data_IF_035463335106
#
_entry.id   IF_035463335106
#
_cell.length_a   1.000
_cell.length_b   1.000
_cell.length_c   1.000
_cell.angle_alpha   90.00
_cell.angle_beta   90.00
_cell.angle_gamma   90.00
#
_symmetry.space_group_name_H-M   'P 1'
#
loop_
_entity.id
_entity.type
_entity.pdbx_description
1 polymer ?
#
# COMPACT_ATOMS: atom_id res chain seq x y z
N UNK A 1 -14.42 -4.39 26.51
CA UNK A 1 -12.45 -4.36 26.40
C UNK A 1 -12.35 -4.49 24.90
N UNK A 2 -11.47 -3.99 24.17
CA UNK A 2 -11.03 -3.69 22.76
C UNK A 2 -10.93 -4.81 22.67
N UNK A 3 -11.31 -5.17 21.11
CA UNK A 3 -10.88 -6.73 20.49
C UNK A 3 -9.84 -6.74 20.28
N UNK A 4 -9.33 -8.00 20.25
CA UNK A 4 -8.12 -8.29 20.01
C UNK A 4 -8.23 -8.93 18.55
N UNK A 5 -7.27 -7.87 17.88
CA UNK A 5 -7.32 -7.80 16.21
C UNK A 5 -6.07 -8.84 15.78
N UNK A 6 -6.24 -10.18 16.23
CA UNK A 6 -4.95 -11.39 15.41
C UNK A 6 -5.52 -11.39 13.92
N UNK A 7 -3.94 -11.54 13.16
CA UNK A 7 -3.64 -11.62 11.85
C UNK A 7 -4.20 -12.77 11.29
N UNK A 8 -5.08 -13.94 11.79
CA UNK A 8 -6.16 -15.06 11.75
C UNK A 8 -7.25 -14.44 11.43
N UNK A 9 -7.70 -14.02 12.39
CA UNK A 9 -9.42 -13.28 12.52
C UNK A 9 -9.22 -12.43 11.05
N UNK A 10 -8.36 -11.61 11.10
CA UNK A 10 -8.11 -10.72 9.76
C UNK A 10 -8.09 -11.58 8.23
N UNK A 11 -7.43 -12.23 8.26
CA UNK A 11 -7.58 -13.71 7.13
C UNK A 11 -8.40 -14.52 6.69
N UNK A 12 -9.20 -14.88 7.76
CA UNK A 12 -10.20 -15.27 8.14
C UNK A 12 -11.51 -14.22 7.16
N UNK A 13 -11.62 -13.24 7.87
CA UNK A 13 -12.58 -12.41 7.11
C UNK A 13 -12.18 -12.26 5.74
N UNK A 14 -11.04 -11.84 5.66
CA UNK A 14 -10.78 -11.64 4.29
C UNK A 14 -11.08 -12.21 2.99
N UNK A 15 -10.87 -13.77 3.25
CA UNK A 15 -11.27 -14.88 2.41
C UNK A 15 -12.39 -15.08 2.53
N UNK A 16 -13.27 -15.03 3.93
CA UNK A 16 -14.44 -15.19 3.83
C UNK A 16 -15.58 -14.45 3.01
N UNK A 17 -15.25 -13.66 3.24
CA UNK A 17 -15.84 -12.48 2.56
C UNK A 17 -15.38 -11.58 1.35
N UNK A 18 -14.03 -12.22 0.67
CA UNK A 18 -14.06 -12.29 -0.75
C UNK A 18 -13.31 -11.20 -1.25
N UNK A 19 -12.54 -10.53 0.29
CA UNK A 19 -11.55 -9.34 0.27
C UNK A 19 -10.18 -10.08 -0.71
N UNK A 20 -9.93 -10.91 -0.37
CA UNK A 20 -8.31 -11.95 -0.45
C UNK A 20 -8.51 -12.92 -0.77
N UNK A 21 -8.07 -13.70 -1.51
CA UNK A 21 -7.69 -14.81 -1.76
C UNK A 21 -6.50 -15.65 -2.40
N UNK A 22 -5.86 -16.89 -1.27
CA UNK A 22 -5.06 -17.40 -2.30
C UNK A 22 -4.53 -17.38 -3.63
N UNK A 23 -3.93 -16.97 -4.02
CA UNK A 23 -3.29 -17.15 -5.68
C UNK A 23 -3.15 -18.18 -6.00
N UNK A 24 -4.06 -18.75 -6.99
CA UNK A 24 -3.84 -19.83 -7.61
C UNK A 24 -4.30 -21.42 -6.50
N UNK A 25 -5.37 -21.21 -5.86
CA UNK A 25 -5.60 -22.41 -4.71
C UNK A 25 -5.70 -23.48 -5.39
N UNK A 26 -6.44 -23.39 -7.09
CA UNK A 26 -7.00 -24.73 -6.96
C UNK A 26 -5.78 -25.96 -7.57
N UNK A 27 -4.57 -25.28 -7.43
CA UNK A 27 -3.49 -25.96 -7.79
C UNK A 27 -2.60 -26.44 -6.41
N UNK A 28 -2.74 -25.92 -5.51
CA UNK A 28 -1.89 -25.99 -4.42
C UNK A 28 -1.04 -24.56 -3.65
N UNK A 29 -2.05 -23.12 -4.61
CA UNK A 29 -1.58 -22.16 -4.35
C UNK A 29 0.32 -21.68 -4.84
N UNK A 30 0.48 -20.53 -4.78
CA UNK A 30 1.84 -20.53 -4.69
C UNK A 30 2.18 -19.45 -3.61
N UNK A 31 3.47 -19.83 -2.71
CA UNK A 31 3.74 -19.22 -1.95
C UNK A 31 3.55 -17.63 -1.65
N UNK A 32 2.37 -16.92 -0.55
CA UNK A 32 2.61 -15.85 -0.47
C UNK A 32 2.25 -14.76 -1.74
N UNK A 33 1.15 -15.45 -2.39
CA UNK A 33 0.86 -14.95 -4.01
C UNK A 33 -0.76 -14.79 -3.66
N UNK A 34 -1.63 -13.50 -3.87
CA UNK A 34 -2.54 -13.58 -3.16
C UNK A 34 -3.45 -12.85 -4.27
N UNK A 35 -4.39 -13.16 -4.66
CA UNK A 35 -5.45 -13.10 -5.81
C UNK A 35 -6.50 -11.48 -5.30
N UNK A 36 -6.64 -10.40 -5.01
CA UNK A 36 -7.76 -9.45 -4.66
C UNK A 36 -9.28 -9.96 -5.19
N UNK A 37 -10.35 -10.24 -4.45
CA UNK A 37 -11.51 -10.57 -4.45
C UNK A 37 -12.29 -9.80 -5.10
N UNK A 38 -13.97 -9.99 -5.33
CA UNK A 38 -14.40 -9.29 -5.61
C UNK A 38 -14.65 -7.75 -4.40
N UNK A 39 -14.63 -7.45 -3.42
CA UNK A 39 -14.62 -7.03 -2.52
C UNK A 39 -13.07 -6.06 -2.20
N UNK A 40 -12.44 -7.02 -2.42
CA UNK A 40 -10.79 -6.47 -2.46
C UNK A 40 -9.92 -5.59 -3.30
N UNK A 41 -10.87 -5.89 -4.39
CA UNK A 41 -10.77 -5.06 -5.83
C UNK A 41 -11.13 -3.80 -5.35
N UNK A 42 -12.55 -3.88 -5.43
CA UNK A 42 -12.66 -2.34 -4.99
C UNK A 42 -12.16 -1.37 -3.69
N UNK A 43 -12.24 -2.21 -2.35
CA UNK A 43 -11.68 -1.24 -1.29
C UNK A 43 -10.18 -1.11 -1.94
N UNK A 44 -9.17 -1.74 -2.71
CA UNK A 44 -7.87 -1.91 -2.88
C UNK A 44 -8.08 -0.42 -4.39
N UNK A 45 -9.05 -0.30 -4.84
CA UNK A 45 -9.22 0.83 -5.89
C UNK A 45 -9.76 1.66 -5.34
N UNK A 46 -10.38 1.93 -4.38
CA UNK A 46 -10.74 2.84 -4.02
C UNK A 46 -9.44 3.97 -2.82
N UNK A 47 -8.92 2.90 -2.33
CA UNK A 47 -7.51 3.51 -1.59
C UNK A 47 -6.73 3.91 -3.00
N UNK A 48 -6.35 3.59 -3.89
CA UNK A 48 -5.65 3.93 -4.85
C UNK A 48 -6.23 5.10 -5.44
N UNK A 49 -7.71 5.70 -5.71
CA UNK A 49 -8.48 6.71 -6.09
C UNK A 49 -8.39 7.65 -5.20
N UNK A 50 -7.92 7.70 -3.52
CA UNK A 50 -8.30 8.47 -2.65
C UNK A 50 -6.99 9.06 -2.69
N UNK A 51 -5.87 7.69 -3.21
CA UNK A 51 -4.66 8.79 -3.31
C UNK A 51 -4.59 9.71 -4.34
N UNK A 52 -4.52 9.05 -5.27
CA UNK A 52 -4.51 9.70 -6.90
C UNK A 52 -5.09 11.41 -6.83
N UNK A 53 -6.43 10.99 -6.39
CA UNK A 53 -7.32 12.37 -5.67
C UNK A 53 -6.36 13.46 -5.01
N UNK A 54 -5.99 13.34 -3.73
CA UNK A 54 -5.69 13.94 -2.85
C UNK A 54 -3.97 14.71 -3.53
N UNK A 55 -3.10 13.47 -4.29
CA UNK A 55 -1.55 14.19 -4.72
C UNK A 55 -1.62 14.10 -6.17
N UNK A 56 -2.58 14.44 -7.02
CA UNK A 56 -2.62 14.42 -8.17
C UNK A 56 -3.46 15.50 -8.31
N UNK A 57 -4.63 14.73 -8.64
CA UNK A 57 -6.08 16.00 -8.78
C UNK A 57 -5.74 17.21 -8.16
N UNK A 58 -5.74 17.09 -6.44
CA UNK A 58 -6.02 18.48 -5.80
C UNK A 58 -4.93 19.06 -5.45
N UNK A 59 -4.02 18.67 -6.35
CA UNK A 59 -2.52 19.41 -6.27
C UNK A 59 -1.80 20.55 -7.39
N UNK A 60 -1.78 21.61 -6.71
CA UNK A 60 -1.13 21.90 -8.22
C UNK A 60 -0.07 22.01 -8.95
N UNK A 61 0.77 21.47 -8.16
CA UNK A 61 1.90 20.77 -8.43
C UNK A 61 2.62 19.22 -9.28
N UNK A 62 1.37 18.44 -9.13
CA UNK A 62 1.66 17.37 -9.08
C UNK A 62 1.00 17.00 -10.73
N UNK A 63 1.68 15.54 -11.90
CA UNK A 63 1.09 15.10 -12.77
C UNK A 63 1.11 13.65 -12.55
N UNK A 64 0.70 13.08 -13.43
CA UNK A 64 0.76 11.42 -13.16
C UNK A 64 1.47 10.36 -14.78
N UNK A 65 2.07 9.56 -14.65
CA UNK A 65 2.56 8.75 -15.19
C UNK A 65 2.02 7.31 -15.49
N UNK A 66 2.58 6.66 -16.14
CA UNK A 66 1.99 5.09 -16.18
C UNK A 66 3.38 4.54 -17.15
N UNK A 67 3.89 4.46 -16.62
CA UNK A 67 5.46 3.60 -17.43
C UNK A 67 5.48 2.43 -17.67
N UNK A 68 6.04 1.98 -18.52
CA UNK A 68 6.44 0.27 -18.45
C UNK A 68 6.79 -0.41 -17.16
N UNK A 69 6.75 -1.87 -17.28
CA UNK A 69 7.21 -2.79 -16.28
C UNK A 69 8.44 -2.86 -17.01
N UNK A 70 8.56 -3.33 -18.15
CA UNK A 70 9.67 -4.04 -19.15
C UNK A 70 10.13 -2.72 -19.76
N UNK A 71 11.71 -2.71 -18.95
CA UNK A 71 12.36 -1.31 -19.48
C UNK A 71 13.91 -1.68 -20.27
N UNK A 72 14.49 -1.04 -20.36
CA UNK A 72 15.83 -1.00 -21.14
C UNK A 72 16.42 -1.09 -19.36
N UNK A 73 17.73 -2.37 -20.05
CA UNK A 73 18.32 -3.08 -19.01
C UNK A 73 19.33 -1.84 -18.17
N UNK A 74 19.78 -1.01 -19.11
CA UNK A 74 20.59 0.07 -18.58
C UNK A 74 19.90 0.75 -17.60
N UNK A 75 18.66 1.00 -17.21
CA UNK A 75 17.84 1.91 -16.18
C UNK A 75 18.87 1.15 -15.13
N UNK A 76 18.45 -0.09 -15.04
CA UNK A 76 18.80 -1.05 -13.60
C UNK A 76 20.36 -0.88 -13.18
N UNK A 77 21.11 -0.76 -14.20
CA UNK A 77 22.47 -0.78 -14.29
C UNK A 77 22.63 0.95 -13.92
N UNK A 78 22.45 1.68 -14.03
CA UNK A 78 22.28 3.19 -14.10
C UNK A 78 21.96 3.36 -12.98
N UNK A 79 20.70 2.78 -12.17
CA UNK A 79 20.42 3.18 -11.04
C UNK A 79 20.78 2.02 -9.40
N UNK A 80 21.78 1.32 -10.08
CA UNK A 80 23.05 0.77 -9.26
C UNK A 80 21.56 -1.12 -8.73
N UNK A 81 20.58 -1.26 -9.31
CA UNK A 81 19.76 -2.25 -8.73
C UNK A 81 20.43 -3.47 -9.27
N UNK A 82 21.07 -3.61 -10.49
CA UNK A 82 21.84 -4.61 -10.99
C UNK A 82 22.71 -4.93 -10.28
N UNK A 83 23.69 -4.18 -9.59
CA UNK A 83 24.80 -4.68 -8.69
C UNK A 83 24.65 -4.84 -7.49
N UNK A 84 23.44 -3.92 -6.64
CA UNK A 84 23.49 -3.97 -5.25
C UNK A 84 22.17 -4.19 -4.35
N UNK A 85 20.85 -4.17 -5.33
CA UNK A 85 19.84 -4.97 -5.02
C UNK A 85 20.13 -6.33 -4.51
N UNK A 86 20.50 -6.18 -3.59
CA UNK A 86 20.55 -8.29 -2.80
C UNK A 86 20.47 -8.15 -1.50
N UNK A 87 19.72 -9.31 -0.82
CA UNK A 87 19.89 -9.70 0.71
C UNK A 87 20.86 -10.71 0.39
N UNK A 88 21.44 -10.18 1.81
CA UNK A 88 22.79 -11.59 2.70
C UNK A 88 22.15 -12.89 2.90
N UNK A 89 21.93 -13.65 1.74
CA UNK A 89 21.00 -15.31 2.01
C UNK A 89 21.95 -15.92 2.66
N UNK A 90 21.40 -17.05 3.63
CA UNK A 90 22.08 -18.10 4.20
C UNK A 90 21.30 -19.21 4.25
N UNK A 91 21.42 -20.48 4.25
CA UNK A 91 20.82 -21.66 4.56
C UNK A 91 21.10 -22.25 5.86
N UNK A 92 20.20 -22.94 6.46
CA UNK A 92 20.04 -23.95 7.74
C UNK A 92 20.83 -24.84 6.69
N UNK A 93 22.27 -26.12 7.02
CA UNK A 93 22.35 -27.32 6.23
C UNK A 93 21.68 -28.68 6.91
N UNK A 94 20.84 -28.18 8.60
CA UNK A 94 20.19 -29.02 8.87
C UNK A 94 18.69 -29.31 8.15
N UNK A 95 18.04 -28.02 8.33
CA UNK A 95 17.02 -28.40 8.36
C UNK A 95 16.23 -27.23 7.10
N UNK A 96 17.41 -27.34 5.89
CA UNK A 96 17.24 -26.77 4.57
C UNK A 96 16.70 -25.64 4.36
N UNK A 97 16.26 -24.82 5.54
CA UNK A 97 15.37 -23.26 5.65
C UNK A 97 16.22 -22.12 5.25
N UNK A 98 16.13 -21.21 4.76
CA UNK A 98 16.11 -20.14 4.03
C UNK A 98 15.99 -18.79 4.94
N UNK A 99 17.14 -18.17 5.25
CA UNK A 99 16.97 -17.25 6.08
C UNK A 99 17.76 -15.49 5.26
N UNK A 100 17.45 -14.62 5.69
CA UNK A 100 17.75 -13.36 5.30
C UNK A 100 19.14 -13.22 6.99
N UNK A 101 20.72 -12.75 6.55
CA UNK A 101 21.13 -13.03 7.33
C UNK A 101 20.89 -12.03 8.34
N UNK A 102 21.11 -10.87 8.28
CA UNK A 102 20.98 -9.50 8.45
C UNK A 102 19.55 -9.82 9.47
N UNK A 103 18.10 -10.21 9.11
CA UNK A 103 17.50 -10.06 10.13
C UNK A 103 17.40 -11.06 11.04
N UNK A 104 18.36 -12.17 10.79
CA UNK A 104 18.49 -13.13 12.48
C UNK A 104 19.40 -12.62 13.02
N UNK A 105 20.48 -11.58 12.87
CA UNK A 105 21.15 -10.33 13.61
C UNK A 105 20.22 -9.54 14.55
N UNK A 106 19.43 -8.78 13.28
CA UNK A 106 18.50 -7.78 14.39
C UNK A 106 17.63 -9.14 15.13
N UNK A 107 16.73 -9.94 14.75
CA UNK A 107 15.79 -10.25 15.56
C UNK A 107 16.56 -11.06 16.97
N UNK A 108 18.23 -11.34 16.86
CA UNK A 108 18.89 -11.66 18.27
C UNK A 108 19.36 -10.39 18.85
N UNK A 109 19.78 -9.21 18.47
CA UNK A 109 19.85 -8.38 19.07
C UNK A 109 18.21 -7.43 19.88
N UNK A 110 17.16 -7.63 18.82
CA UNK A 110 16.16 -7.14 19.88
C UNK A 110 15.67 -8.12 20.86
N UNK A 111 16.07 -9.17 21.01
CA UNK A 111 15.82 -10.30 21.80
C UNK A 111 16.60 -9.87 23.45
N UNK A 112 17.78 -9.32 23.09
CA UNK A 112 18.69 -9.03 24.00
C UNK A 112 18.27 -7.69 24.35
N UNK A 113 18.03 -6.66 23.95
CA UNK A 113 17.59 -5.60 24.64
C UNK A 113 18.18 -4.40 23.96
N UNK A 114 18.31 -4.26 22.69
CA UNK A 114 19.09 -3.42 22.35
C UNK A 114 18.19 -1.91 21.83
N UNK A 115 18.18 -1.17 21.87
CA UNK A 115 17.57 0.03 21.68
C UNK A 115 17.51 0.42 20.20
N UNK A 116 18.22 -0.21 19.21
CA UNK A 116 18.44 0.23 17.76
C UNK A 116 18.95 -1.40 17.51
N UNK A 117 18.06 -2.16 17.01
CA UNK A 117 18.83 -3.25 16.30
C UNK A 117 18.97 -3.20 14.82
N UNK A 118 19.51 -3.20 14.01
CA UNK A 118 20.00 -3.27 13.06
C UNK A 118 21.01 -2.80 12.37
N UNK A 119 20.99 -4.34 11.16
CA UNK A 119 22.18 -4.64 10.78
C UNK A 119 21.98 -4.04 8.96
N UNK A 120 21.63 -3.13 8.60
CA UNK A 120 21.79 -2.56 7.40
C UNK A 120 22.71 -2.43 7.11
N UNK A 121 23.59 -2.29 6.10
CA UNK A 121 24.66 -2.13 5.24
C UNK A 121 25.85 -2.61 5.86
N UNK A 122 25.71 -3.27 6.70
CA UNK A 122 26.49 -4.61 7.17
C UNK A 122 27.38 -5.65 5.85
N UNK A 123 28.24 -5.96 6.19
CA UNK A 123 29.60 -6.99 4.87
C UNK A 123 28.73 -8.31 5.50
N UNK A 124 28.84 -9.18 4.46
CA UNK A 124 28.82 -10.74 4.49
C UNK A 124 29.48 -11.26 5.69
N UNK A 125 31.05 -10.88 5.85
CA UNK A 125 31.64 -10.95 7.15
C UNK A 125 31.26 -10.79 8.60
N UNK A 126 30.46 -9.19 8.81
CA UNK A 126 30.26 -8.49 9.81
C UNK A 126 29.23 -9.71 10.16
N UNK A 127 28.12 -9.51 9.48
CA UNK A 127 27.09 -11.12 9.73
C UNK A 127 27.58 -12.00 9.89
N UNK A 128 28.46 -12.54 9.57
CA UNK A 128 28.72 -14.18 9.75
C UNK A 128 29.19 -13.40 11.15
N UNK A 129 30.64 -12.93 11.65
CA UNK A 129 30.93 -12.83 12.55
C UNK A 129 30.37 -12.73 13.67
N UNK A 130 29.17 -11.82 13.54
CA UNK A 130 28.00 -11.62 14.80
C UNK A 130 27.42 -12.86 15.01
N UNK A 131 26.71 -13.54 14.16
CA UNK A 131 26.26 -14.69 14.19
C UNK A 131 27.06 -15.70 14.50
N UNK A 132 28.21 -15.69 14.13
CA UNK A 132 28.97 -16.94 15.28
C UNK A 132 29.73 -16.35 16.86
N UNK A 133 30.52 -15.45 16.93
CA UNK A 133 30.37 -14.87 18.08
C UNK A 133 29.39 -15.10 19.08
N UNK A 134 28.02 -14.82 18.87
CA UNK A 134 26.80 -14.99 19.58
C UNK A 134 25.84 -16.09 19.99
N UNK A 135 26.66 -17.38 18.98
CA UNK A 135 26.00 -18.23 18.79
C UNK A 135 24.66 -18.59 18.35
N UNK A 136 24.12 -17.65 17.58
CA UNK A 136 23.38 -17.73 16.65
C UNK A 136 22.38 -18.91 16.61
N UNK A 137 21.47 -20.06 16.92
CA UNK A 137 21.11 -21.18 16.49
C UNK A 137 19.76 -20.45 15.41
N UNK A 138 19.60 -21.68 14.52
CA UNK A 138 18.34 -21.81 13.56
C UNK A 138 16.69 -21.63 14.29
N UNK A 139 16.49 -20.59 14.11
CA UNK A 139 15.24 -20.26 14.85
C UNK A 139 14.35 -22.00 14.48
N UNK A 140 14.39 -21.98 13.40
CA UNK A 140 13.42 -23.77 12.47
C UNK A 140 14.24 -24.80 14.03
N UNK A 141 15.09 -25.24 13.48
CA UNK A 141 15.39 -26.38 14.29
C UNK A 141 16.27 -26.48 15.18
N UNK A 142 16.86 -24.71 15.88
CA UNK A 142 17.76 -25.04 17.23
C UNK A 142 18.80 -25.51 16.73
N UNK A 143 19.25 -25.77 15.62
CA UNK A 143 21.10 -26.15 15.23
C UNK A 143 21.69 -24.68 14.67
N UNK A 144 22.69 -25.17 14.93
CA UNK A 144 24.21 -23.88 14.25
C UNK A 144 24.69 -24.89 13.26
N UNK A 145 24.33 -24.61 12.11
CA UNK A 145 25.04 -25.47 10.80
C UNK A 145 24.70 -24.42 10.01
N UNK A 146 24.86 -23.38 9.46
CA UNK A 146 24.55 -22.59 8.30
C UNK A 146 25.81 -22.72 7.29
N UNK A 147 25.03 -22.19 6.08
CA UNK A 147 25.74 -21.76 4.87
C UNK A 147 26.73 -20.93 4.83
N UNK A 148 27.75 -20.59 4.25
CA UNK A 148 28.16 -19.21 4.20
C UNK A 148 27.27 -18.03 3.53
N UNK A 149 27.35 -16.61 3.51
CA UNK A 149 26.59 -15.85 3.48
C UNK A 149 26.28 -15.33 2.11
N UNK A 150 25.60 -15.39 1.63
CA UNK A 150 25.78 -14.85 -0.41
C UNK A 150 25.12 -14.02 -0.95
N UNK A 151 25.63 -12.97 -1.54
CA UNK A 151 24.22 -12.11 -2.22
C UNK A 151 23.46 -12.78 -3.33
N UNK A 152 22.25 -12.13 -2.79
CA UNK A 152 20.86 -12.49 -3.40
C UNK A 152 20.05 -11.72 -4.30
N UNK A 153 20.19 -11.30 -5.36
CA UNK A 153 19.78 -10.17 -6.16
C UNK A 153 18.23 -10.33 -5.89
N UNK A 154 17.77 -9.87 -6.03
CA UNK A 154 16.20 -9.26 -6.09
C UNK A 154 15.53 -8.90 -6.59
N UNK A 155 15.73 -8.49 -8.06
CA UNK A 155 15.40 -8.44 -9.45
C UNK A 155 14.78 -9.74 -9.66
N UNK A 156 13.60 -10.04 -10.62
CA UNK A 156 13.24 -10.77 -11.33
C UNK A 156 14.05 -10.61 -13.11
N UNK A 157 14.64 -11.84 -13.36
CA UNK A 157 14.69 -11.89 -15.07
C UNK A 157 14.18 -12.28 -15.64
N UNK A 158 14.03 -12.03 -16.60
CA UNK A 158 13.15 -12.74 -17.81
C UNK A 158 14.07 -12.15 -19.28
N UNK A 159 13.37 -12.62 -20.25
CA UNK A 159 14.01 -12.40 -21.44
C UNK A 159 13.16 -11.95 -22.88
N UNK A 160 13.77 -11.08 -23.64
CA UNK A 160 12.66 -10.28 -24.60
C UNK A 160 13.27 -11.10 -26.09
N UNK A 161 12.26 -11.47 -26.55
CA UNK A 161 12.14 -12.33 -27.63
C UNK A 161 12.46 -14.04 -27.38
N UNK A 162 13.38 -14.30 -28.56
CA UNK A 162 13.24 -15.68 -28.77
C UNK A 162 14.31 -16.73 -28.52
N UNK A 163 15.58 -16.27 -27.84
CA UNK A 163 16.62 -16.77 -27.24
C UNK A 163 17.26 -15.82 -25.67
N UNK A 164 17.67 -17.03 -25.07
CA UNK A 164 17.95 -16.92 -23.89
C UNK A 164 19.09 -16.12 -23.54
N UNK A 165 19.78 -14.92 -24.03
CA UNK A 165 20.66 -15.10 -23.96
C UNK A 165 21.39 -13.45 -22.95
N UNK A 166 22.94 -13.14 -23.05
CA UNK A 166 22.97 -11.85 -22.05
C UNK A 166 22.28 -10.70 -22.70
N UNK A 167 22.38 -10.49 -23.96
CA UNK A 167 21.56 -9.58 -24.48
C UNK A 167 20.26 -9.10 -24.74
N UNK A 168 19.53 -10.73 -24.71
CA UNK A 168 17.98 -10.75 -24.45
C UNK A 168 17.46 -10.69 -22.98
N UNK A 169 18.42 -10.33 -21.93
CA UNK A 169 17.88 -10.28 -20.38
C UNK A 169 17.59 -9.17 -20.82
N UNK A 170 16.30 -9.07 -19.95
CA UNK A 170 16.05 -8.02 -19.05
C UNK A 170 15.08 -8.44 -17.60
N UNK A 171 14.43 -6.81 -17.01
CA UNK A 171 14.11 -7.43 -15.43
C UNK A 171 12.58 -7.01 -15.33
N UNK A 172 11.85 -7.41 -14.73
CA UNK A 172 10.55 -6.79 -14.19
C UNK A 172 10.95 -5.62 -12.95
N UNK A 173 10.46 -4.92 -13.16
CA UNK A 173 10.60 -3.54 -12.31
C UNK A 173 10.57 -3.68 -11.05
N UNK A 174 11.38 -3.50 -9.81
CA UNK A 174 11.52 -3.66 -8.68
C UNK A 174 10.79 -2.37 -7.70
N UNK A 175 10.95 -1.28 -8.44
CA UNK A 175 9.82 -0.08 -8.04
C UNK A 175 9.45 0.78 -9.31
N UNK A 176 8.37 1.71 -9.11
CA UNK A 176 7.82 2.38 -10.02
C UNK A 176 8.46 3.54 -10.10
N UNK A 177 9.86 3.78 -9.21
CA UNK A 177 10.60 5.30 -9.06
C UNK A 177 11.01 5.45 -10.37
N UNK A 178 11.94 4.71 -11.13
CA UNK A 178 12.79 4.72 -11.88
C UNK A 178 12.41 4.83 -13.63
N UNK A 179 11.28 4.83 -13.38
CA UNK A 179 10.40 4.62 -14.73
C UNK A 179 9.99 6.59 -14.36
N UNK A 180 10.05 7.00 -13.26
CA UNK A 180 9.77 8.62 -13.33
C UNK A 180 11.12 9.19 -13.49
N UNK A 181 12.42 8.70 -13.15
CA UNK A 181 13.31 9.71 -13.15
C UNK A 181 13.88 9.58 -14.53
N UNK A 182 13.88 8.22 -15.26
CA UNK A 182 13.77 8.54 -17.21
C UNK A 182 12.85 8.92 -18.10
N UNK A 183 12.08 9.69 -17.81
CA UNK A 183 10.49 10.37 -17.96
C UNK A 183 10.90 11.52 -17.35
N UNK A 184 11.42 11.85 -16.92
CA UNK A 184 11.23 13.51 -16.16
C UNK A 184 11.37 14.76 -16.91
N UNK A 185 12.48 14.43 -17.93
CA UNK A 185 12.51 15.63 -19.02
C UNK A 185 11.15 15.34 -19.67
N UNK A 186 11.05 14.52 -20.12
CA UNK A 186 10.08 14.47 -20.98
C UNK A 186 8.67 15.19 -20.81
N UNK A 187 8.13 14.70 -19.24
CA UNK A 187 7.15 15.20 -18.70
C UNK A 187 7.05 16.38 -18.57
N UNK A 188 8.28 16.67 -17.72
CA UNK A 188 8.50 18.07 -17.79
C UNK A 188 7.96 19.17 -19.02
N UNK A 189 8.83 19.01 -19.88
CA UNK A 189 8.24 19.43 -21.40
C UNK A 189 7.23 19.41 -21.48
N UNK A 190 6.37 18.08 -21.73
CA UNK A 190 5.03 17.91 -22.26
C UNK A 190 4.06 18.63 -21.76
N UNK A 191 4.01 18.48 -19.91
CA UNK A 191 3.69 19.58 -19.24
C UNK A 191 3.48 20.90 -19.18
N UNK A 192 4.56 21.03 -19.41
CA UNK A 192 5.21 22.69 -18.98
C UNK A 192 4.88 22.86 -17.18
N UNK A 193 5.38 22.19 -17.10
CA UNK A 193 5.26 22.37 -15.07
C UNK A 193 7.11 23.03 -14.84
N UNK A 194 6.93 23.67 -14.13
CA UNK A 194 8.09 24.38 -13.40
C UNK A 194 8.25 23.78 -11.93
N UNK A 195 9.92 23.92 -11.45
CA UNK A 195 10.21 23.50 -10.57
C UNK A 195 9.59 24.41 -9.54
N UNK A 196 9.03 23.87 -8.15
CA UNK A 196 8.81 22.56 -7.58
C UNK A 196 7.77 21.79 -8.49
N UNK A 197 7.77 20.52 -8.95
CA UNK A 197 6.73 20.16 -9.49
C UNK A 197 7.10 18.27 -9.01
N UNK A 198 5.69 17.58 -8.80
CA UNK A 198 6.29 16.02 -8.83
C UNK A 198 5.83 15.19 -10.29
N UNK A 199 5.96 14.30 -10.24
CA UNK A 199 5.31 12.96 -11.10
C UNK A 199 4.97 11.94 -9.98
N UNK A 200 3.95 11.35 -10.83
CA UNK A 200 3.28 10.55 -9.36
C UNK A 200 2.59 8.86 -10.48
N UNK A 201 3.35 7.88 -9.89
CA UNK A 201 2.68 6.72 -10.55
C UNK A 201 1.86 5.60 -9.45
N UNK A 202 1.05 4.81 -9.58
CA UNK A 202 0.43 3.89 -9.62
C UNK A 202 1.03 2.28 -10.40
N UNK A 203 1.70 1.67 -9.81
CA UNK A 203 1.93 0.00 -10.62
C UNK A 203 2.28 -0.75 -10.29
N UNK A 204 2.41 -1.87 -10.23
CA UNK A 204 3.09 -3.11 -9.94
C UNK A 204 4.66 -3.12 -9.91
N UNK A 205 5.25 -3.71 -8.98
CA UNK A 205 6.55 -3.83 -8.93
C UNK A 205 6.68 -5.10 -8.22
N UNK A 206 8.01 -5.65 -8.35
CA UNK A 206 8.24 -7.10 -8.41
C UNK A 206 9.42 -7.57 -7.63
N UNK A 207 9.85 -7.99 -6.55
CA UNK A 207 10.45 -8.51 -5.23
C UNK A 207 10.97 -9.42 -5.61
N UNK A 208 12.02 -10.58 -5.95
CA UNK A 208 12.19 -11.61 -5.21
C UNK A 208 12.42 -12.32 -3.85
N UNK A 209 11.56 -11.58 -3.01
CA UNK A 209 11.90 -11.69 -1.67
C UNK A 209 11.97 -13.35 -1.23
N UNK A 210 13.64 -13.27 -0.02
CA UNK A 210 13.55 -14.62 0.65
C UNK A 210 12.27 -14.89 1.24
N UNK A 211 11.82 -14.47 1.90
CA UNK A 211 10.96 -14.25 2.98
C UNK A 211 9.66 -13.84 3.14
N UNK A 212 8.83 -13.96 2.31
CA UNK A 212 7.90 -13.05 2.02
C UNK A 212 6.96 -13.44 2.99
N UNK A 213 5.79 -12.65 3.41
CA UNK A 213 5.36 -13.45 4.71
C UNK A 213 4.32 -12.17 4.66
N UNK A 214 3.57 -12.52 6.25
CA UNK A 214 2.59 -12.06 6.89
C UNK A 214 1.54 -11.07 5.68
N UNK A 215 0.57 -12.32 5.53
CA UNK A 215 -0.18 -11.94 4.15
C UNK A 215 0.28 -11.13 3.31
N UNK A 216 -0.71 -9.89 3.04
CA UNK A 216 -0.41 -9.01 2.03
C UNK A 216 0.67 -7.76 2.21
N UNK A 217 1.26 -8.21 3.53
CA UNK A 217 2.40 -7.65 4.09
C UNK A 217 4.05 -7.33 3.08
N UNK A 218 3.84 -8.62 3.03
CA UNK A 218 5.78 -9.08 2.00
C UNK A 218 5.29 -10.08 0.68
N UNK A 219 4.80 -9.51 -0.19
CA UNK A 219 4.75 -10.64 -1.42
C UNK A 219 5.84 -10.40 -2.44
N UNK A 220 6.13 -11.21 -3.28
CA UNK A 220 6.89 -11.00 -4.22
C UNK A 220 6.23 -10.03 -5.68
N UNK A 221 5.19 -9.98 -5.80
CA UNK A 221 4.34 -8.93 -6.79
C UNK A 221 3.67 -8.18 -5.98
N UNK A 222 3.41 -6.74 -5.94
CA UNK A 222 2.88 -5.62 -4.82
C UNK A 222 2.97 -4.59 -5.73
N UNK A 223 1.96 -3.84 -5.81
CA UNK A 223 1.72 -2.35 -6.19
C UNK A 223 2.35 -1.53 -5.68
N UNK A 224 2.86 -0.24 -6.05
CA UNK A 224 3.22 0.84 -5.40
C UNK A 224 2.86 2.76 -5.41
N UNK A 225 2.67 3.00 -5.17
CA UNK A 225 2.07 4.54 -5.36
C UNK A 225 3.32 6.01 -4.36
N UNK A 226 4.01 5.49 -5.72
CA UNK A 226 4.91 6.62 -5.94
C UNK A 226 4.75 8.02 -6.28
N UNK A 227 5.45 8.99 -5.45
CA UNK A 227 5.64 10.64 -5.75
C UNK A 227 6.91 10.77 -6.30
N UNK A 228 7.70 11.27 -7.24
CA UNK A 228 8.93 12.20 -7.21
C UNK A 228 8.54 13.26 -6.97
N UNK A 229 8.87 14.09 -6.17
CA UNK A 229 8.50 15.36 -6.15
C UNK A 229 10.27 16.46 -6.13
N UNK A 230 10.25 16.87 -7.22
CA UNK A 230 11.67 17.83 -7.68
C UNK A 230 11.38 19.33 -7.30
N UNK A 231 12.57 19.39 -6.54
CA UNK A 231 12.81 20.51 -5.85
C UNK A 231 13.96 21.34 -6.40
N UNK A 232 13.91 22.98 -6.20
CA UNK A 232 15.61 23.18 -6.26
C UNK A 232 16.59 23.02 -4.84
N UNK A 233 17.32 22.53 -5.49
CA UNK A 233 18.45 22.43 -4.50
C UNK A 233 18.30 23.06 -3.01
N UNK A 234 18.99 22.80 -1.86
CA UNK A 234 18.31 23.83 -1.01
C UNK A 234 16.71 23.66 -0.41
N UNK A 235 15.99 23.46 -0.90
CA UNK A 235 14.45 23.99 -0.62
C UNK A 235 14.09 22.26 0.00
N UNK A 236 14.97 21.44 -0.04
CA UNK A 236 14.38 19.70 -0.45
C UNK A 236 13.83 19.06 1.22
N UNK A 237 14.77 20.07 2.30
CA UNK A 237 13.99 19.69 3.56
C UNK A 237 12.52 20.36 4.08
N UNK A 238 12.42 21.68 3.73
CA UNK A 238 11.07 22.00 3.89
C UNK A 238 10.14 21.14 2.88
N UNK A 239 9.91 21.34 1.66
CA UNK A 239 9.59 19.83 0.92
C UNK A 239 9.06 18.17 1.56
N UNK A 240 11.13 17.80 2.08
CA UNK A 240 10.54 17.17 2.79
C UNK A 240 9.57 16.82 4.19
N UNK A 241 9.66 18.11 4.66
CA UNK A 241 8.68 17.72 5.97
C UNK A 241 7.47 18.44 5.73
N UNK A 242 7.15 19.40 4.95
CA UNK A 242 5.99 18.97 4.11
C UNK A 242 5.32 17.98 3.86
N UNK A 243 5.97 16.99 2.79
CA UNK A 243 5.34 15.75 2.50
C UNK A 243 4.98 14.59 3.13
N UNK A 244 6.03 15.37 4.66
CA UNK A 244 5.89 14.14 6.16
C UNK A 244 4.61 14.19 6.44
N UNK A 245 3.82 15.26 6.74
CA UNK A 245 2.77 16.31 7.45
C UNK A 245 1.79 15.79 6.04
N UNK A 246 1.58 16.19 5.27
CA UNK A 246 1.15 15.53 3.83
C UNK A 246 0.39 14.32 4.37
N UNK A 247 1.66 13.45 4.07
CA UNK A 247 1.27 11.53 3.83
C UNK A 247 0.24 12.00 5.17
N UNK A 248 1.14 11.90 6.73
CA UNK A 248 0.44 11.55 8.09
C UNK A 248 -1.16 11.62 7.82
N UNK A 249 -1.36 13.02 7.56
CA UNK A 249 -2.55 13.66 7.65
C UNK A 249 -3.42 13.11 6.87
N UNK A 250 -3.25 12.58 5.36
CA UNK A 250 -3.75 11.71 4.76
C UNK A 250 -4.13 9.96 5.02
N UNK A 251 -3.56 9.63 5.60
CA UNK A 251 -3.63 8.16 6.52
C UNK A 251 -4.72 8.39 7.65
N UNK A 252 -4.78 9.96 8.51
CA UNK A 252 -5.72 10.30 9.31
C UNK A 252 -7.00 10.53 9.00
N UNK A 253 -7.25 11.20 8.02
CA UNK A 253 -8.41 11.61 6.95
C UNK A 253 -9.22 10.38 6.99
N UNK A 254 -8.31 9.94 6.26
CA UNK A 254 -9.31 8.15 5.62
C UNK A 254 -9.59 7.20 7.25
N UNK A 255 -9.62 7.20 8.06
CA UNK A 255 -10.20 6.84 9.49
C UNK A 255 -8.86 6.08 10.11
N UNK A 256 -7.38 6.27 9.25
CA UNK A 256 -6.18 5.34 10.31
C UNK A 256 -6.33 5.93 11.64
N UNK A 257 -6.21 4.53 12.50
CA UNK A 257 -6.20 4.97 13.97
C UNK A 257 -4.94 5.52 14.19
N UNK A 258 -4.80 6.91 15.06
CA UNK A 258 -3.47 7.67 15.52
C UNK A 258 -2.53 6.96 16.42
N UNK A 259 -3.37 6.34 17.07
CA UNK A 259 -2.37 5.31 18.28
C UNK A 259 -1.74 4.01 17.87
N UNK A 260 -2.19 3.70 16.07
CA UNK A 260 -1.52 2.98 16.03
C UNK A 260 -0.50 3.22 14.75
N UNK A 261 -0.31 4.42 14.82
CA UNK A 261 0.63 4.93 13.59
C UNK A 261 2.05 6.01 14.57
N UNK A 262 2.94 5.75 14.14
CA UNK A 262 4.23 6.30 14.70
C UNK A 262 5.12 6.88 13.13
N UNK A 263 5.89 8.02 13.71
CA UNK A 263 6.64 8.41 12.53
C UNK A 263 7.98 8.05 12.96
N UNK A 264 9.38 7.52 12.20
CA UNK A 264 10.15 6.75 12.63
C UNK A 264 11.10 7.67 11.45
N UNK A 265 11.72 8.74 12.43
CA UNK A 265 13.18 9.85 11.69
C UNK A 265 14.23 8.10 11.79
N UNK A 266 14.75 8.05 10.68
CA UNK A 266 16.06 6.94 10.19
C UNK A 266 17.54 8.05 11.12
N UNK A 267 17.77 7.27 11.69
CA UNK A 267 19.70 7.70 11.73
C UNK A 267 20.73 7.73 11.03
N UNK A 268 21.54 8.25 11.33
CA UNK A 268 22.63 8.95 9.84
C UNK A 268 23.52 7.92 9.50
N UNK A 269 23.11 6.44 10.76
CA UNK A 269 24.03 5.52 9.91
C UNK A 269 23.24 4.34 9.42
N UNK A 270 21.65 4.74 9.48
CA UNK A 270 20.30 4.07 8.80
C UNK A 270 20.56 4.77 6.97
N UNK A 271 20.66 6.11 6.72
CA UNK A 271 20.54 6.70 5.86
C UNK A 271 21.16 5.38 4.28
N UNK A 272 20.32 5.53 3.28
CA UNK A 272 21.03 5.15 2.31
C UNK A 272 22.12 5.95 1.63
N UNK A 273 22.75 5.57 0.86
CA UNK A 273 23.69 6.60 0.40
C UNK A 273 23.72 7.91 -0.50
N UNK A 274 21.95 7.88 -0.85
CA UNK A 274 21.03 8.69 -1.52
C UNK A 274 20.75 9.63 -1.09
N UNK A 275 20.81 9.50 0.55
CA UNK A 275 19.44 9.99 0.87
C UNK A 275 20.16 10.92 2.21
N UNK A 276 19.56 12.16 2.00
CA UNK A 276 20.15 13.49 3.34
C UNK A 276 18.64 12.83 4.58
N UNK A 277 18.05 12.63 4.12
CA UNK A 277 16.69 12.43 5.46
C UNK A 277 15.84 11.38 4.73
N UNK A 278 15.83 10.36 5.76
CA UNK A 278 14.87 9.63 5.79
C UNK A 278 13.59 9.49 6.70
N UNK A 279 12.63 9.51 6.29
CA UNK A 279 11.77 9.00 7.44
C UNK A 279 10.29 8.15 6.93
N UNK A 280 9.94 6.79 7.82
CA UNK A 280 9.00 5.99 8.07
C UNK A 280 7.77 6.22 8.75
N UNK A 281 6.31 6.57 7.73
CA UNK A 281 5.15 6.05 9.05
C UNK A 281 4.86 4.69 8.91
N UNK A 282 5.36 4.34 10.22
CA UNK A 282 5.00 2.88 11.19
C UNK A 282 3.48 3.11 11.04
N UNK A 283 3.15 1.23 11.18
CA UNK A 283 1.73 0.84 11.59
C UNK A 283 1.81 -0.33 12.33
N UNK A 284 1.43 -0.02 13.35
CA UNK A 284 1.39 -0.95 14.54
C UNK A 284 0.07 -2.17 13.92
N UNK A 285 0.76 -3.34 13.10
CA UNK A 285 0.24 -4.89 12.77
C UNK A 285 0.08 -5.40 13.76
N UNK A 286 -0.77 -6.87 13.74
CA UNK A 286 -0.79 -8.18 14.81
C UNK A 286 1.01 -8.63 15.02
N UNK A 287 1.54 -8.49 14.06
CA UNK A 287 2.80 -8.97 14.39
C UNK A 287 3.57 -8.03 14.64
N UNK A 288 3.52 -6.70 14.71
CA UNK A 288 4.36 -5.51 15.49
C UNK A 288 4.63 -4.49 14.41
N UNK A 289 5.42 -3.07 14.31
CA UNK A 289 5.65 -2.14 14.06
C UNK A 289 6.06 -2.38 12.54
N UNK A 290 5.24 -2.29 11.57
CA UNK A 290 6.09 -2.49 10.17
C UNK A 290 5.81 -1.36 9.45
N UNK A 291 6.78 -0.52 8.53
CA UNK A 291 6.99 -0.13 7.54
C UNK A 291 5.70 0.58 6.35
N UNK A 292 4.81 1.06 7.03
CA UNK A 292 4.00 1.65 5.74
C UNK A 292 3.94 2.73 4.61
N UNK A 293 4.69 3.96 4.98
CA UNK A 293 4.67 4.73 4.10
C UNK A 293 6.82 5.40 4.44
N UNK A 294 7.04 5.37 3.24
CA UNK A 294 8.17 5.86 3.24
C UNK A 294 8.57 7.19 2.65
N UNK A 295 9.45 8.31 3.28
CA UNK A 295 9.45 9.09 2.88
C UNK A 295 11.41 9.87 2.82
N UNK A 296 11.47 10.05 1.57
CA UNK A 296 12.79 10.23 1.60
C UNK A 296 13.67 11.46 0.67
N UNK A 297 14.18 11.81 0.96
CA UNK A 297 14.73 12.94 0.64
C UNK A 297 16.28 12.38 -0.38
N UNK A 298 15.97 12.43 -1.52
CA UNK A 298 16.78 11.46 -2.87
C UNK A 298 18.18 12.26 -3.27
N UNK A 299 17.98 13.31 -2.87
CA UNK A 299 18.93 14.52 -3.27
C UNK A 299 18.86 14.61 -4.98
N UNK A 300 19.90 14.64 -5.55
CA UNK A 300 20.01 14.72 -6.90
C UNK A 300 20.27 13.35 -7.56
N UNK A 301 20.72 12.52 -6.61
CA UNK A 301 21.34 11.22 -7.03
C UNK A 301 20.70 10.54 -7.78
N UNK A 302 19.45 10.40 -8.38
CA UNK A 302 18.91 9.20 -9.55
C UNK A 302 18.86 10.26 -10.57
N UNK A 303 18.83 11.53 -10.77
CA UNK A 303 18.93 11.69 -12.17
C UNK A 303 20.51 12.69 -12.60
N UNK A 304 21.38 12.71 -11.98
CA UNK A 304 22.84 12.57 -12.13
C UNK A 304 23.09 11.33 -12.57
N UNK A 305 22.78 10.11 -12.17
CA UNK A 305 22.96 8.30 -12.41
C UNK A 305 22.41 8.51 -14.12
N UNK A 306 21.13 8.84 -14.04
CA UNK A 306 20.91 8.47 -15.47
C UNK A 306 21.76 9.58 -16.49
N UNK A 307 21.39 11.12 -15.44
CA UNK A 307 22.93 11.88 -16.66
C UNK A 307 24.18 10.70 -17.37
N UNK A 308 25.09 11.14 -16.08
CA UNK A 308 25.68 10.04 -16.02
C UNK A 308 26.04 9.02 -17.49
N UNK A 309 24.98 7.80 -17.01
CA UNK A 309 25.00 6.95 -17.93
C UNK A 309 24.51 7.15 -19.00
N UNK A 310 23.47 7.84 -19.49
CA UNK A 310 22.75 7.86 -20.85
C UNK A 310 23.73 9.03 -21.47
N UNK A 311 24.69 10.08 -20.74
CA UNK A 311 25.00 11.22 -21.44
C UNK A 311 23.68 12.20 -21.91
N UNK A 312 22.44 12.33 -21.30
CA UNK A 312 21.46 13.18 -21.64
C UNK A 312 21.68 13.97 -20.54
N UNK A 313 21.13 15.09 -20.94
CA UNK A 313 21.09 16.51 -20.49
C UNK A 313 19.52 16.22 -19.03
N UNK A 314 19.76 16.06 -17.80
CA UNK A 314 18.82 15.72 -17.29
C UNK A 314 18.51 17.27 -16.60
N UNK A 315 19.55 18.11 -16.64
CA UNK A 315 19.04 19.48 -15.67
C UNK A 315 18.16 20.25 -16.18
N UNK A 316 17.87 21.53 -15.09
CA UNK A 316 16.24 21.83 -15.32
C UNK A 316 17.11 23.23 -15.36
N UNK A 317 16.35 24.43 -16.17
CA UNK A 317 16.61 25.66 -16.37
C UNK A 317 15.41 26.47 -16.06
N UNK A 318 15.57 27.17 -14.72
CA UNK A 318 14.60 27.90 -14.25
C UNK A 318 14.85 29.28 -14.96
N UNK A 319 13.33 29.29 -15.53
CA UNK A 319 12.86 30.63 -16.46
C UNK A 319 12.89 31.75 -15.70
N UNK A 320 12.60 31.66 -14.44
CA UNK A 320 12.56 33.15 -13.30
C UNK A 320 13.96 34.06 -13.03
N UNK A 321 15.19 32.85 -13.11
CA UNK A 321 16.52 33.07 -12.47
C UNK A 321 17.35 33.03 -13.20
N UNK A 322 17.28 32.05 -14.64
CA UNK A 322 18.47 31.59 -15.81
C UNK A 322 19.10 30.92 -14.87
N UNK A 323 18.71 30.21 -13.74
CA UNK A 323 19.89 29.14 -13.23
C UNK A 323 19.68 27.60 -13.49
N UNK A 324 20.96 27.37 -14.11
CA UNK A 324 20.81 25.68 -14.12
C UNK A 324 21.10 25.00 -13.12
N UNK A 325 20.48 24.09 -12.89
CA UNK A 325 20.36 22.87 -12.00
C UNK A 325 20.16 21.40 -11.93
N UNK A 326 20.34 20.38 -11.60
CA UNK A 326 19.95 19.37 -11.55
C UNK A 326 18.89 18.99 -10.33
N UNK A 327 17.74 19.33 -10.31
CA UNK A 327 16.72 19.18 -9.20
C UNK A 327 17.04 18.37 -8.62
N UNK A 328 16.66 18.70 -6.71
CA UNK A 328 16.61 17.30 -5.81
C UNK A 328 14.87 17.28 -5.96
N UNK A 329 15.12 15.27 -5.30
CA UNK A 329 13.59 14.75 -5.04
C UNK A 329 13.62 14.40 -3.78
N UNK A 330 12.33 14.74 -3.36
CA UNK A 330 11.29 14.19 -2.38
C UNK A 330 10.44 13.01 -2.41
N UNK A 331 10.60 12.11 -2.14
CA UNK A 331 9.98 10.90 -2.37
C UNK A 331 8.97 10.20 -1.50
N UNK A 332 7.59 10.53 -1.09
CA UNK A 332 6.99 9.92 -0.53
C UNK A 332 6.55 8.16 -1.63
N UNK A 333 6.64 7.48 -0.64
CA UNK A 333 6.83 5.92 -1.58
C UNK A 333 5.53 5.16 -0.60
N UNK A 334 4.53 4.61 -0.92
CA UNK A 334 3.25 4.12 -0.20
C UNK A 334 3.30 2.59 -1.44
N UNK A 335 3.39 1.31 -0.24
CA UNK A 335 2.58 -0.12 -0.76
C UNK A 335 1.35 0.20 -0.50
N UNK A 336 0.79 0.06 -2.04
CA UNK A 336 -0.85 -0.01 -2.15
C UNK A 336 -1.52 -0.82 -1.14
N UNK A 337 -0.62 -2.63 -1.28
CA UNK A 337 -0.91 -3.95 -0.37
C UNK A 337 -0.84 -3.32 0.70
N UNK A 338 0.17 -2.64 1.16
CA UNK A 338 0.29 -2.29 3.39
C UNK A 338 -1.14 -1.67 3.64
N UNK A 339 -1.09 -0.58 2.94
CA UNK A 339 -2.46 0.08 3.36
C UNK A 339 -3.45 -0.25 3.31
N UNK A 340 -3.78 -0.85 2.03
CA UNK A 340 -4.99 -1.40 2.40
C UNK A 340 -5.27 -2.67 3.35
N UNK A 341 -4.05 -3.42 3.69
CA UNK A 341 -4.14 -4.22 4.71
C UNK A 341 -4.19 -3.02 6.17
N UNK A 342 -3.69 -2.45 6.46
CA UNK A 342 -3.52 -1.62 7.55
C UNK A 342 -5.23 -0.63 7.86
N UNK A 343 -5.54 -0.20 6.69
CA UNK A 343 -7.38 -0.07 6.81
C UNK A 343 -8.12 -1.15 7.01
N UNK A 344 -7.34 -1.77 6.52
CA UNK A 344 -8.27 -3.28 6.65
C UNK A 344 -8.55 -3.64 8.45
N UNK A 345 -7.29 -3.64 8.96
CA UNK A 345 -7.41 -4.22 10.10
C UNK A 345 -7.55 -2.80 11.09
N UNK A 346 -7.27 -1.48 11.19
CA UNK A 346 -8.23 -0.68 11.97
C UNK A 346 -9.59 -0.96 11.30
N UNK A 347 -10.00 -1.13 10.27
CA UNK A 347 -11.52 -0.87 10.27
C UNK A 347 -12.60 -2.14 11.03
N UNK A 348 -11.89 -3.05 11.37
CA UNK A 348 -12.32 -4.34 11.78
C UNK A 348 -12.37 -4.54 13.66
N UNK A 349 -14.25 -4.78 13.84
CA UNK A 349 -14.29 -4.59 14.89
C UNK A 349 -14.93 -5.91 15.30
N UNK A 350 -15.41 -6.52 16.44
CA UNK A 350 -16.35 -7.27 17.17
C UNK A 350 -16.85 -6.56 18.16
N UNK A 351 -18.19 -6.38 17.84
CA UNK A 351 -18.95 -5.11 18.98
C UNK A 351 -20.14 -6.52 20.14
N UNK A 352 -20.44 -6.52 21.07
CA UNK A 352 -21.15 -7.38 21.49
C UNK A 352 -22.30 -6.22 21.60
N UNK A 353 -23.50 -7.61 21.32
CA UNK A 353 -24.83 -6.42 21.16
C UNK A 353 -25.68 -6.63 22.68
N UNK A 354 -26.73 -5.84 23.24
CA UNK A 354 -27.48 -6.50 23.60
C UNK A 354 -28.18 -7.51 23.94
N UNK A 355 -28.41 -8.61 24.80
CA UNK A 355 -28.42 -10.14 24.69
C UNK A 355 -27.02 -11.22 24.55
N UNK A 356 -25.97 -10.50 23.97
CA UNK A 356 -24.42 -11.51 24.06
C UNK A 356 -24.64 -12.04 22.51
N UNK A 357 -24.82 -11.40 22.13
CA UNK A 357 -24.80 -11.21 20.18
C UNK A 357 -23.66 -10.42 19.95
N UNK A 358 -22.69 -10.93 18.99
CA UNK A 358 -21.34 -10.38 18.78
C UNK A 358 -21.99 -9.91 17.26
N UNK A 359 -21.37 -8.43 17.07
CA UNK A 359 -21.56 -8.04 15.56
C UNK A 359 -20.23 -8.01 15.16
N UNK A 360 -19.73 -8.45 14.40
CA UNK A 360 -18.29 -8.10 13.20
C UNK A 360 -18.86 -7.44 12.17
N UNK A 361 -17.84 -6.01 12.23
CA UNK A 361 -17.70 -5.16 11.73
C UNK A 361 -16.71 -4.57 10.98
N UNK A 362 -16.74 -3.93 9.48
CA UNK A 362 -15.52 -2.90 9.07
C UNK A 362 -16.37 -1.79 9.25
N UNK A 363 -15.39 -0.52 10.38
CA UNK A 363 -15.25 0.28 10.06
C UNK A 363 -14.97 1.56 9.21
N UNK A 364 -14.61 1.09 8.01
CA UNK A 364 -13.74 1.57 6.53
C UNK A 364 -14.31 2.73 6.67
N UNK A 365 -13.58 4.14 6.10
CA UNK A 365 -13.88 5.39 6.23
C UNK A 365 -15.02 5.30 4.95
N UNK A 366 -16.36 5.36 4.13
CA UNK A 366 -17.22 5.35 3.49
C UNK A 366 -16.15 5.68 1.95
N UNK A 367 -15.18 6.57 1.98
CA UNK A 367 -14.71 6.53 0.73
C UNK A 367 -13.53 5.59 0.23
N UNK A 368 -13.39 5.18 1.38
CA UNK A 368 -12.73 3.17 1.20
C UNK A 368 -13.73 2.28 1.10
N UNK A 369 -15.05 1.76 1.54
CA UNK A 369 -15.63 0.90 1.45
C UNK A 369 -15.97 0.23 0.12
N UNK A 370 -15.62 -0.84 -0.20
CA UNK A 370 -15.78 -1.43 -1.40
C UNK A 370 -17.42 -0.89 -2.01
N UNK A 371 -18.41 -1.10 -1.22
CA UNK A 371 -20.29 -0.70 -1.54
C UNK A 371 -20.19 0.87 -0.74
N UNK A 372 -20.86 1.31 -1.36
CA UNK A 372 -21.02 2.88 -0.91
C UNK A 372 -22.53 3.19 -0.14
N UNK A 373 -23.14 1.98 -0.73
CA UNK A 373 -25.09 1.92 0.44
C UNK A 373 -25.14 0.21 -0.58
N UNK A 374 -25.84 -0.02 0.58
CA UNK A 374 -26.78 -1.40 -0.18
C UNK A 374 -27.97 -0.93 -0.32
N UNK A 375 -29.25 -1.16 -1.17
CA UNK A 375 -30.24 -0.88 -1.34
C UNK A 375 -31.11 -2.46 -1.04
N UNK A 376 -32.02 -2.44 0.14
CA UNK A 376 -32.54 -3.35 0.99
C UNK A 376 -34.32 -3.34 1.09
N UNK A 377 -35.18 -3.88 -0.39
CA UNK A 377 -36.08 -4.13 -0.29
C UNK A 377 -36.57 -4.75 1.42
N UNK A 378 -37.47 -3.90 2.20
CA UNK A 378 -37.88 -4.93 3.50
C UNK A 378 -39.36 -6.09 2.86
N UNK A 379 -40.20 -5.80 1.69
CA UNK A 379 -40.44 -7.46 1.38
C UNK A 379 -40.44 -7.22 -0.33
N UNK A 380 -40.61 -8.55 -0.68
CA UNK A 380 -40.36 -8.77 -2.49
C UNK A 380 -41.40 -7.85 -3.17
N UNK A 381 -42.13 -7.25 -2.44
CA UNK A 381 -43.25 -6.82 -3.19
C UNK A 381 -42.94 -5.00 -3.39
N UNK A 382 -41.72 -5.13 -3.01
CA UNK A 382 -40.96 -3.68 -2.95
C UNK A 382 -39.98 -3.53 -3.73
N UNK A 383 -39.62 -4.93 -4.49
CA UNK A 383 -39.01 -5.24 -5.31
C UNK A 383 -38.56 -4.01 -6.63
N UNK A 384 -39.47 -3.90 -7.45
CA UNK A 384 -39.74 -2.82 -8.46
C UNK A 384 -38.60 -0.99 -7.97
N UNK A 385 -39.09 -1.10 -6.78
CA UNK A 385 -39.29 0.34 -6.31
C UNK A 385 -37.94 0.45 -5.76
N UNK A 386 -37.20 -0.84 -5.10
CA UNK A 386 -35.63 -0.67 -4.87
C UNK A 386 -34.78 -0.81 -6.54
N UNK A 387 -35.15 -1.63 -7.27
CA UNK A 387 -34.35 -1.64 -8.16
C UNK A 387 -34.24 -0.23 -8.84
N UNK A 388 -35.57 0.69 -9.54
CA UNK A 388 -35.66 1.91 -9.46
C UNK A 388 -34.43 2.71 -8.83
N UNK A 389 -34.40 2.76 -6.75
CA UNK A 389 -33.24 3.36 -6.09
C UNK A 389 -32.21 3.12 -6.34
N UNK A 390 -31.91 1.30 -6.90
CA UNK A 390 -30.06 0.52 -6.98
C UNK A 390 -29.86 1.66 -8.49
N UNK A 391 -30.46 1.25 -9.42
CA UNK A 391 -30.42 1.64 -10.76
C UNK A 391 -29.76 3.23 -10.58
N UNK A 392 -30.78 3.86 -10.34
CA UNK A 392 -30.21 5.46 -10.03
C UNK A 392 -29.15 5.61 -9.46
N UNK A 393 -28.74 5.52 -8.41
CA UNK A 393 -27.60 4.63 -7.51
C UNK A 393 -26.54 4.53 -8.16
N UNK A 394 -26.39 3.20 -8.92
CA UNK A 394 -25.52 2.21 -9.49
C UNK A 394 -24.81 3.77 -10.53
N UNK A 395 -25.02 4.03 -10.98
CA UNK A 395 -25.06 5.40 -11.84
C UNK A 395 -23.74 6.09 -11.91
N UNK A 396 -23.50 6.10 -10.41
CA UNK A 396 -22.43 7.40 -10.05
C UNK A 396 -21.39 6.59 -8.59
N UNK A 397 -22.22 5.36 -8.40
CA UNK A 397 -21.58 5.09 -7.00
C UNK A 397 -21.56 3.02 -7.35
N UNK A 398 -20.66 1.73 -6.70
CA UNK A 398 -20.36 0.89 -6.54
C UNK A 398 -21.66 0.71 -5.11
N UNK A 399 -22.79 -0.16 -5.39
CA UNK A 399 -23.98 -0.26 -4.46
C UNK A 399 -24.29 -1.69 -4.39
N UNK A 400 -24.69 -2.04 -3.41
CA UNK A 400 -25.50 -3.56 -3.46
C UNK A 400 -26.96 -3.49 -3.44
N UNK A 401 -27.13 -4.63 -4.06
CA UNK A 401 -28.77 -4.90 -3.67
C UNK A 401 -28.91 -6.23 -3.41
N UNK A 402 -29.51 -6.33 -1.83
CA UNK A 402 -30.14 -7.83 -1.42
C UNK A 402 -31.17 -7.88 -1.08
N UNK A 403 -32.22 -8.98 -1.08
CA UNK A 403 -33.09 -9.13 -0.58
C UNK A 403 -33.32 -10.43 0.34
N UNK A 404 -32.12 -11.10 -0.04
CA UNK A 404 -32.51 -12.50 0.75
C UNK A 404 -32.18 -12.67 2.15
N UNK A 405 -33.57 -13.75 2.64
CA UNK A 405 -33.21 -13.55 3.97
C UNK A 405 -34.13 -12.24 4.49
N UNK A 406 -34.04 -12.23 6.24
CA UNK A 406 -34.33 -11.10 6.88
C UNK A 406 -33.78 -10.08 7.12
N UNK A 407 -34.25 -8.99 7.34
CA UNK A 407 -33.57 -7.37 6.86
C UNK A 407 -32.31 -7.24 8.01
N UNK A 408 -32.96 -8.19 9.42
CA UNK A 408 -31.37 -7.72 10.16
C UNK A 408 -30.14 -8.68 10.08
N UNK A 409 -30.58 -10.10 8.94
CA UNK A 409 -29.28 -10.58 8.47
C UNK A 409 -28.61 -9.87 7.51
N UNK A 410 -29.23 -9.31 6.85
CA UNK A 410 -29.15 -8.59 5.46
C UNK A 410 -27.92 -7.13 6.32
N UNK A 411 -28.65 -6.36 6.86
CA UNK A 411 -27.43 -5.49 8.07
C UNK A 411 -26.37 -6.12 8.37
N UNK A 412 -26.18 -7.50 8.87
CA UNK A 412 -25.20 -8.11 9.47
C UNK A 412 -24.27 -8.31 8.44
N UNK A 413 -24.83 -8.67 7.09
CA UNK A 413 -23.40 -8.94 5.99
C UNK A 413 -23.18 -7.60 5.56
N UNK A 414 -23.88 -6.49 5.40
CA UNK A 414 -23.27 -5.01 5.67
C UNK A 414 -22.03 -4.49 6.18
N UNK A 415 -22.57 -4.77 7.25
CA UNK A 415 -21.94 -4.49 8.72
C UNK A 415 -20.30 -5.20 7.94
N UNK A 416 -20.33 -6.56 8.20
CA UNK A 416 -19.21 -7.14 8.21
C UNK A 416 -18.06 -6.86 6.84
N UNK A 417 -19.19 -6.24 5.74
CA UNK A 417 -18.30 -6.01 4.52
C UNK A 417 -17.86 -4.09 4.53
N UNK A 418 -18.46 -3.85 5.61
CA UNK A 418 -18.04 -2.55 5.50
C UNK A 418 -19.01 -1.25 4.80
N UNK A 419 -19.68 -1.96 4.53
CA UNK A 419 -20.61 -1.13 3.66
C UNK A 419 -21.19 -0.25 4.77
N UNK A 420 -20.98 0.98 4.60
CA UNK A 420 -21.52 2.73 5.00
C UNK A 420 -22.73 2.90 5.64
N UNK A 421 -23.90 2.66 4.28
CA UNK A 421 -25.37 3.10 4.48
C UNK A 421 -26.02 1.48 3.87
N UNK A 422 -27.45 1.27 4.83
CA UNK A 422 -28.19 0.24 4.38
C UNK A 422 -29.52 1.24 4.00
N UNK A 423 -29.78 1.31 2.58
CA UNK A 423 -31.20 1.67 2.27
C UNK A 423 -32.15 1.01 2.50
N UNK A 424 -33.04 0.93 2.87
CA UNK A 424 -34.43 0.37 3.48
C UNK A 424 -35.17 0.95 2.57
N UNK A 425 -36.20 0.51 1.53
CA UNK A 425 -37.19 0.25 0.85
C UNK A 425 -38.29 -0.60 1.33
N UNK A 426 -38.45 0.39 2.05
CA UNK A 426 -40.08 0.56 3.25
C UNK A 426 -41.69 0.60 2.58
N UNK A 427 -42.85 0.19 2.90
CA UNK A 427 -43.71 0.46 2.30
C UNK A 427 -44.65 1.94 2.00
N UNK A 428 -44.01 2.58 2.98
CA UNK A 428 -44.16 4.38 3.45
C UNK A 428 -43.69 4.67 2.33
N UNK A 429 -42.23 4.36 1.78
CA UNK A 429 -41.44 4.78 0.32
C UNK A 429 -42.60 4.93 -0.34
N UNK A 430 -43.70 4.22 -0.99
CA UNK A 430 -44.75 4.44 -1.67
C UNK A 430 -45.14 5.69 -1.30
N UNK A 431 -45.58 6.26 -0.62
CA UNK A 431 -46.64 6.97 -0.29
C UNK A 431 -45.51 8.60 -0.42
N UNK A 432 -44.85 8.36 0.45
CA UNK A 432 -43.26 9.83 1.21
C UNK A 432 -42.51 9.89 0.02
N UNK A 433 -42.23 8.80 -0.68
CA UNK A 433 -40.80 9.37 -1.70
C UNK A 433 -39.75 9.19 -1.07
N UNK A 434 -39.65 8.88 -0.02
CA UNK A 434 -38.34 8.72 0.90
C UNK A 434 -38.03 7.20 1.60
N UNK A 435 -36.86 6.93 1.91
CA UNK A 435 -36.32 5.44 2.16
C UNK A 435 -35.17 5.57 3.84
N UNK A 436 -35.78 4.74 4.37
CA UNK A 436 -35.01 3.98 5.77
C UNK A 436 -33.25 4.21 5.65
N UNK A 437 -32.75 5.10 6.12
CA UNK A 437 -31.47 4.89 5.95
C UNK A 437 -30.66 4.91 7.38
N UNK A 438 -29.90 3.19 7.12
CA UNK A 438 -29.11 2.96 8.27
C UNK A 438 -27.58 3.14 8.27
N UNK A 439 -27.09 3.77 9.27
CA UNK A 439 -25.41 4.33 9.44
C UNK A 439 -25.29 3.41 9.78
N UNK A 440 -23.78 2.59 9.48
CA UNK A 440 -23.29 1.44 10.08
C UNK A 440 -22.61 1.36 11.47
N UNK A 441 -22.04 2.56 12.08
CA UNK A 441 -21.57 2.84 13.06
C UNK A 441 -22.55 2.84 14.00
N UNK A 442 -23.15 3.84 14.10
CA UNK A 442 -23.62 4.32 15.05
C UNK A 442 -25.16 3.38 14.98
N UNK A 443 -25.89 2.52 14.25
CA UNK A 443 -27.22 1.49 13.80
C UNK A 443 -28.28 2.69 13.76
N UNK A 444 -28.17 3.95 13.56
CA UNK A 444 -29.08 4.58 13.92
C UNK A 444 -29.57 5.18 12.39
N UNK A 445 -31.49 5.11 12.55
CA UNK A 445 -32.43 5.08 11.07
C UNK A 445 -32.53 6.80 11.01
N UNK A 446 -32.61 6.99 9.87
CA UNK A 446 -32.86 8.06 9.73
C UNK A 446 -34.11 8.47 8.22
N UNK A 447 -34.72 9.12 7.81
CA UNK A 447 -35.59 9.12 6.31
C UNK A 447 -35.21 9.80 5.51
N UNK A 448 -34.62 9.89 4.89
CA UNK A 448 -34.31 10.53 3.51
C UNK A 448 -35.17 10.22 2.43
N UNK A 449 -35.30 11.61 1.45
CA UNK A 449 -35.85 11.49 0.29
C UNK A 449 -34.94 10.89 -0.96
N UNK A 450 -35.78 9.82 -2.03
CA UNK A 450 -35.15 9.04 -2.84
C UNK A 450 -33.94 10.08 -3.38
N UNK A 451 -34.86 11.31 -3.67
CA UNK A 451 -34.19 12.63 -4.41
C UNK A 451 -32.59 13.07 -3.94
N UNK A 452 -32.66 13.05 -2.87
CA UNK A 452 -31.38 13.63 -1.79
C UNK A 452 -30.38 12.75 -1.52
N UNK A 453 -31.03 11.09 -1.98
CA UNK A 453 -29.61 10.41 -1.52
C UNK A 453 -28.47 9.94 -2.42
N UNK A 454 -28.15 10.62 -3.30
CA UNK A 454 -27.17 10.95 -4.48
C UNK A 454 -26.07 12.18 -3.42
N UNK A 455 -26.64 13.21 -3.09
CA UNK A 455 -26.24 14.45 -2.29
C UNK A 455 -25.72 13.58 -0.84
N UNK A 456 -26.75 12.79 -0.28
CA UNK A 456 -26.08 12.47 0.85
C UNK A 456 -25.22 11.71 1.19
N UNK A 457 -25.25 10.62 0.34
CA UNK A 457 -23.85 9.70 -0.10
C UNK A 457 -23.00 10.54 -0.20
N UNK A 458 -22.46 11.28 -1.47
CA UNK A 458 -21.72 12.31 -1.47
C UNK A 458 -20.71 12.88 -0.64
N UNK A 459 -21.94 13.47 0.11
CA UNK A 459 -21.44 14.71 1.16
C UNK A 459 -20.30 13.53 2.16
N UNK A 460 -20.82 12.19 2.66
CA UNK A 460 -19.84 11.84 3.63
C UNK A 460 -18.75 11.21 2.99
N UNK A 461 -18.60 10.86 1.49
CA UNK A 461 -17.44 10.24 0.74
C UNK A 461 -16.15 11.33 1.07
N UNK A 462 -16.09 12.35 1.43
CA UNK A 462 -15.15 13.59 1.87
C UNK A 462 -13.85 13.51 3.14
N UNK A 463 -13.43 13.77 2.23
CA UNK A 463 -11.78 13.36 3.40
C UNK A 463 -10.74 14.24 3.46
#
# INVERSE_FOLDING_TARGET
MAVEKTMDKIVALAKNRGFIFPGSEIYGGLANSWDYGPLGVEFKNNVKKAWWKKFVQESPYNVGVDCAILMNREVWVASGHVGGFSDPLMDCKECKTRFRADKIVEDHMTANGAEVATADGWSNEELKKYIDDNNIVCPKCGKKNYTEIRKFNLMFKTFQGVTEDAKSEIFLRPETAQGIFVNFKSVQRSSRKKVPFGIAQIGKSFRNEITPGNFTFRTREFEQMELEFFCKPGTDIEWFNYWREYCWNFLLNLGANKENLRMRDHEAEELSFYSNATSDIEYLFPFGWGELWGIADRTDYDLKKHQEHSGEDLSYLDPATNERYVPYCVEPSLGADRVTLAFLIDAYDEEELEGGDVRTVLHLHPALAPFKAAVLPLSKKLSEKADEVYSSLAKKFNIEYDEAGSIGKRYRRQDEIGTPFCITVDFDTLEDGAVTVRDRDTMAQERVKISDLEAYIEKRLEF
#
